data_IF_136258256584
#
_entry.id   IF_136258256584
#
_cell.length_a   1.000
_cell.length_b   1.000
_cell.length_c   1.000
_cell.angle_alpha   90.00
_cell.angle_beta   90.00
_cell.angle_gamma   90.00
#
_symmetry.space_group_name_H-M   'P 1'
#
loop_
_entity.id
_entity.type
_entity.pdbx_description
1 polymer ?
#
# COMPACT_ATOMS: atom_id res chain seq x y z
N UNK A 1 -43.15 -61.51 27.06
CA UNK A 1 -42.01 -61.23 26.34
C UNK A 1 -41.93 -59.79 26.46
N UNK A 2 -40.87 -59.03 27.57
CA UNK A 2 -40.39 -58.07 28.31
C UNK A 2 -40.12 -56.50 26.74
N UNK A 3 -41.55 -55.91 26.43
CA UNK A 3 -40.39 -54.90 25.85
C UNK A 3 -39.93 -53.65 26.60
N UNK A 4 -38.38 -53.34 26.78
CA UNK A 4 -37.86 -51.77 27.54
C UNK A 4 -37.81 -51.19 26.29
N UNK A 5 -38.66 -50.23 26.74
CA UNK A 5 -38.71 -48.30 26.22
C UNK A 5 -37.67 -48.12 27.00
N UNK A 6 -36.13 -47.50 25.91
CA UNK A 6 -35.31 -46.67 26.39
C UNK A 6 -35.64 -45.22 25.67
N UNK A 7 -35.75 -44.10 26.63
CA UNK A 7 -35.97 -43.18 26.30
C UNK A 7 -34.41 -41.91 25.80
N UNK A 8 -34.30 -41.92 24.77
CA UNK A 8 -33.26 -41.59 24.47
C UNK A 8 -33.30 -39.79 23.90
N UNK A 9 -32.65 -39.20 25.50
CA UNK A 9 -32.81 -37.70 25.42
C UNK A 9 -31.70 -37.16 24.76
N UNK A 10 -32.06 -36.20 23.47
CA UNK A 10 -31.15 -35.22 22.57
C UNK A 10 -30.87 -33.74 23.29
N UNK A 11 -29.42 -34.15 23.28
CA UNK A 11 -28.66 -32.84 23.84
C UNK A 11 -28.44 -32.34 22.68
N UNK A 12 -29.42 -31.02 22.03
CA UNK A 12 -28.41 -29.79 21.29
C UNK A 12 -27.85 -29.47 21.68
N UNK A 13 -26.75 -29.69 20.92
CA UNK A 13 -25.45 -29.08 21.09
C UNK A 13 -25.36 -27.40 20.60
N UNK A 14 -25.36 -26.30 20.97
CA UNK A 14 -25.60 -25.25 20.51
C UNK A 14 -23.75 -24.67 19.71
N UNK A 15 -23.83 -24.52 18.62
CA UNK A 15 -22.49 -24.36 18.16
C UNK A 15 -22.36 -23.00 18.10
N UNK A 16 -21.90 -22.08 19.06
CA UNK A 16 -21.57 -20.82 18.97
C UNK A 16 -20.24 -20.58 18.25
N UNK A 17 -20.70 -20.20 16.85
CA UNK A 17 -19.56 -19.81 15.87
C UNK A 17 -19.05 -18.55 16.59
N UNK A 18 -18.00 -18.69 16.91
CA UNK A 18 -16.90 -17.30 17.09
C UNK A 18 -16.39 -16.15 16.16
N UNK A 19 -17.21 -15.63 15.76
CA UNK A 19 -17.06 -14.51 14.68
C UNK A 19 -15.43 -13.94 14.77
N UNK A 20 -14.59 -14.20 14.39
CA UNK A 20 -12.98 -13.77 14.90
C UNK A 20 -13.25 -12.24 14.54
N UNK A 21 -12.84 -11.28 15.70
CA UNK A 21 -13.59 -10.17 15.96
C UNK A 21 -12.57 -8.91 14.91
N UNK A 22 -12.64 -8.90 13.61
CA UNK A 22 -12.13 -7.80 12.57
C UNK A 22 -13.46 -6.56 13.39
N UNK A 23 -13.51 -5.21 14.25
CA UNK A 23 -14.22 -4.63 14.97
C UNK A 23 -14.07 -3.47 13.99
N UNK A 24 -15.63 -3.73 14.03
CA UNK A 24 -15.50 -2.22 12.82
C UNK A 24 -15.06 -0.82 13.16
N UNK A 25 -14.55 -0.57 14.35
CA UNK A 25 -13.53 0.53 14.69
C UNK A 25 -11.98 0.81 14.34
N UNK A 26 -11.53 -0.98 13.87
CA UNK A 26 -10.35 -1.19 13.17
C UNK A 26 -10.61 -0.75 11.89
N UNK A 27 -11.66 -1.46 11.39
CA UNK A 27 -11.88 -1.11 9.82
C UNK A 27 -11.99 0.21 9.15
N UNK A 28 -12.51 0.89 10.61
CA UNK A 28 -12.51 2.75 10.45
C UNK A 28 -11.72 3.64 9.97
N UNK A 29 -10.77 3.01 11.21
CA UNK A 29 -9.03 3.83 11.15
C UNK A 29 -8.21 3.32 10.44
N UNK A 30 -8.43 2.09 9.56
CA UNK A 30 -7.85 1.37 8.47
C UNK A 30 -8.69 2.50 7.17
N UNK A 31 -9.14 2.13 6.91
CA UNK A 31 -10.34 2.80 5.84
C UNK A 31 -9.58 4.36 5.99
N UNK A 32 -9.86 4.94 6.73
CA UNK A 32 -9.22 6.70 6.92
C UNK A 32 -7.88 6.77 6.61
N UNK A 33 -7.16 6.52 6.97
CA UNK A 33 -5.75 5.84 7.07
C UNK A 33 -5.15 5.82 5.25
N UNK A 34 -5.93 4.48 4.60
CA UNK A 34 -5.95 4.62 2.99
C UNK A 34 -6.19 5.93 2.62
N UNK A 35 -7.74 6.03 2.62
CA UNK A 35 -8.12 7.12 1.92
C UNK A 35 -7.25 8.66 1.87
N UNK A 36 -6.38 8.86 3.03
CA UNK A 36 -5.87 9.83 3.17
C UNK A 36 -4.40 10.02 2.41
N UNK A 37 -4.16 8.95 1.56
CA UNK A 37 -3.35 8.83 0.75
C UNK A 37 -4.08 9.63 -1.20
N UNK A 38 -5.40 8.96 -1.04
CA UNK A 38 -6.30 9.49 -2.47
C UNK A 38 -6.21 10.77 -2.13
N UNK A 39 -6.20 11.59 -3.90
CA UNK A 39 -6.71 12.72 -4.12
C UNK A 39 -7.84 13.17 -3.40
N UNK A 40 -8.30 14.36 -3.06
CA UNK A 40 -9.83 14.27 -2.61
C UNK A 40 -11.01 13.82 -3.47
N UNK A 41 -10.91 14.06 -4.63
CA UNK A 41 -11.73 13.94 -5.98
C UNK A 41 -11.40 12.30 -6.04
N UNK A 42 -10.75 11.57 -5.72
CA UNK A 42 -11.05 10.00 -5.65
C UNK A 42 -11.31 9.49 -4.62
N UNK A 43 -11.83 9.83 -3.43
CA UNK A 43 -11.40 8.92 -2.30
C UNK A 43 -13.03 8.03 -2.18
N UNK A 44 -14.08 8.90 -2.72
CA UNK A 44 -15.15 8.30 -2.68
C UNK A 44 -15.39 7.01 -3.85
N UNK A 45 -14.50 6.70 -5.07
CA UNK A 45 -14.61 5.69 -6.09
C UNK A 45 -13.11 4.87 -5.84
N UNK A 46 -12.34 5.14 -5.08
CA UNK A 46 -11.14 3.97 -4.83
C UNK A 46 -11.52 2.92 -4.40
N UNK A 47 -10.98 1.66 -4.72
CA UNK A 47 -11.27 0.82 -3.81
C UNK A 47 -10.29 0.66 -2.92
N UNK A 48 -10.80 0.15 -1.48
CA UNK A 48 -9.70 0.42 -0.26
C UNK A 48 -9.66 -1.26 0.24
N UNK A 49 -8.01 -1.58 0.41
CA UNK A 49 -8.02 -2.81 0.79
C UNK A 49 -7.37 -3.10 1.91
N UNK A 50 -7.69 -3.92 2.89
CA UNK A 50 -6.51 -4.10 4.29
C UNK A 50 -5.21 -5.04 3.60
N UNK A 51 -4.46 -5.05 4.54
CA UNK A 51 -3.56 -6.34 3.60
C UNK A 51 -3.61 -7.69 3.86
N UNK A 52 -4.34 -7.68 4.18
CA UNK A 52 -5.27 -9.59 4.99
C UNK A 52 -6.12 -9.56 3.52
N UNK A 53 -6.28 -8.44 2.37
CA UNK A 53 -7.16 -8.59 1.17
C UNK A 53 -8.58 -8.48 1.61
N UNK A 54 -9.10 -7.55 2.96
CA UNK A 54 -10.38 -7.46 2.96
C UNK A 54 -10.65 -6.09 2.34
N UNK A 55 -11.47 -5.96 1.99
CA UNK A 55 -12.45 -5.37 1.34
C UNK A 55 -13.30 -4.12 2.28
N UNK A 56 -12.13 -3.06 2.46
CA UNK A 56 -12.84 -1.81 3.38
C UNK A 56 -13.81 -0.86 2.42
N UNK A 57 -13.63 -1.28 1.43
CA UNK A 57 -14.40 0.40 0.37
C UNK A 57 -14.71 -0.10 -0.57
N UNK A 58 -15.68 -0.53 -1.47
CA UNK A 58 -15.60 -0.96 -3.39
C UNK A 58 -15.98 0.04 -3.89
N UNK A 59 -14.89 -0.03 -4.78
CA UNK A 59 -14.14 0.86 -6.28
C UNK A 59 -14.65 1.40 -7.19
N UNK A 60 -14.63 2.45 -8.36
CA UNK A 60 -15.21 2.24 -9.58
C UNK A 60 -13.95 3.31 -10.36
N UNK A 61 -13.07 3.48 -9.41
CA UNK A 61 -12.26 3.94 -10.18
C UNK A 61 -11.16 2.73 -10.61
N UNK A 62 -9.77 3.55 -11.15
CA UNK A 62 -8.58 2.30 -11.48
C UNK A 62 -7.74 2.54 -10.58
N UNK A 63 -8.14 2.78 -9.51
CA UNK A 63 -6.91 3.22 -8.13
C UNK A 63 -7.23 2.31 -7.06
N UNK A 64 -6.46 1.51 -6.28
CA UNK A 64 -6.59 0.74 -4.82
C UNK A 64 -5.53 1.11 -4.15
N UNK A 65 -6.60 1.98 -3.16
CA UNK A 65 -5.68 2.14 -1.67
C UNK A 65 -5.16 1.02 -0.82
N UNK A 66 -4.07 1.34 0.04
CA UNK A 66 -3.66 0.53 0.91
C UNK A 66 -3.75 1.34 2.26
N UNK A 67 -4.37 1.11 3.35
CA UNK A 67 -3.48 1.43 4.62
C UNK A 67 -1.80 1.84 4.95
N UNK A 68 -1.45 2.34 5.75
CA UNK A 68 0.07 2.44 6.34
C UNK A 68 0.36 0.37 6.78
N UNK A 69 1.23 0.02 5.41
CA UNK A 69 1.93 -1.13 6.13
C UNK A 69 1.74 -1.61 7.82
N UNK A 70 1.33 -2.46 8.06
CA UNK A 70 1.60 -3.00 9.76
C UNK A 70 3.18 -2.80 10.01
N UNK A 71 4.02 -3.41 9.51
CA UNK A 71 5.77 -3.57 9.88
C UNK A 71 6.07 -2.24 9.96
N UNK A 72 5.55 -1.16 9.79
CA UNK A 72 5.97 0.21 9.37
C UNK A 72 5.68 0.80 10.67
N UNK A 73 6.12 1.33 11.67
CA UNK A 73 6.20 2.68 12.73
C UNK A 73 5.71 3.66 12.20
N UNK A 74 5.66 4.26 10.84
CA UNK A 74 5.12 5.36 10.86
C UNK A 74 4.47 5.40 9.52
N UNK A 75 3.99 6.63 9.27
CA UNK A 75 2.24 6.62 8.27
C UNK A 75 2.99 6.61 7.23
N UNK A 76 2.47 5.76 5.86
CA UNK A 76 2.99 5.57 4.82
C UNK A 76 1.38 4.85 3.96
N UNK A 77 0.40 5.12 3.33
CA UNK A 77 -0.81 4.68 3.08
C UNK A 77 -0.23 5.39 1.74
N UNK A 78 -1.15 4.86 0.89
CA UNK A 78 -0.80 4.56 -0.54
C UNK A 78 -1.89 4.45 -1.67
N UNK A 79 -2.38 4.86 -2.56
CA UNK A 79 -3.20 4.85 -3.68
C UNK A 79 -2.32 4.54 -5.03
N UNK A 80 -2.64 2.58 -5.43
CA UNK A 80 -1.94 2.60 -6.86
C UNK A 80 -2.56 2.01 -7.83
N UNK A 81 -2.33 2.90 -9.10
CA UNK A 81 -3.07 2.36 -10.07
C UNK A 81 -2.30 1.07 -10.79
N UNK A 82 -3.23 0.13 -11.73
CA UNK A 82 -3.04 -1.42 -12.16
C UNK A 82 -1.33 -0.94 -12.33
N UNK A 83 -0.86 -0.62 -13.11
CA UNK A 83 0.67 -0.57 -12.82
C UNK A 83 1.77 -0.95 -11.82
N UNK A 84 1.36 0.38 -10.84
CA UNK A 84 1.90 0.16 -9.99
C UNK A 84 1.40 -1.20 -9.07
N UNK A 85 -0.17 -2.08 -8.90
CA UNK A 85 0.14 -3.31 -8.82
C UNK A 85 1.24 -4.00 -9.16
N UNK A 86 0.72 -4.26 -10.08
CA UNK A 86 1.67 -4.99 -11.02
C UNK A 86 3.27 -4.86 -10.24
N UNK A 87 4.03 -3.97 -10.47
CA UNK A 87 5.45 -3.62 -9.66
C UNK A 87 5.34 -3.63 -7.76
N UNK A 88 4.41 -3.28 -7.47
CA UNK A 88 4.40 -4.08 -5.67
C UNK A 88 4.50 -5.02 -5.66
N UNK A 89 3.73 -6.19 -6.44
CA UNK A 89 3.68 -7.28 -6.54
C UNK A 89 5.01 -8.17 -7.00
N UNK A 90 5.73 -7.56 -7.94
CA UNK A 90 6.97 -7.90 -8.37
C UNK A 90 8.15 -7.37 -7.27
N UNK A 91 7.91 -6.33 -6.27
CA UNK A 91 9.27 -5.88 -5.89
C UNK A 91 8.75 -6.72 -4.38
N UNK A 92 7.61 -7.01 -4.31
CA UNK A 92 7.31 -7.77 -2.63
C UNK A 92 7.92 -9.38 -2.91
N UNK A 93 7.77 -10.27 -4.36
CA UNK A 93 8.42 -11.14 -4.46
C UNK A 93 9.90 -11.26 -4.77
N UNK A 94 10.64 -9.94 -4.76
CA UNK A 94 11.78 -9.88 -5.19
C UNK A 94 11.87 -10.34 -6.83
N UNK A 95 11.19 -9.91 -7.81
CA UNK A 95 11.26 -9.90 -9.33
C UNK A 95 11.31 -9.09 -10.14
N UNK A 96 12.05 -9.20 -11.23
CA UNK A 96 12.21 -8.58 -11.75
C UNK A 96 11.26 -7.86 -12.50
N UNK A 97 10.90 -6.70 -12.14
CA UNK A 97 10.11 -5.61 -12.83
C UNK A 97 10.05 -4.90 -14.11
N UNK A 98 9.28 -4.82 -15.46
CA UNK A 98 9.43 -3.47 -16.05
C UNK A 98 8.57 -3.22 -16.20
N UNK A 99 8.08 -1.57 -16.28
CA UNK A 99 6.94 -1.30 -16.53
C UNK A 99 6.32 -1.06 -18.20
N UNK A 100 5.21 -1.68 -18.42
CA UNK A 100 4.97 -2.09 -20.14
C UNK A 100 3.73 -0.78 -20.11
N UNK A 101 3.68 0.42 -19.45
CA UNK A 101 2.92 1.21 -19.01
C UNK A 101 3.13 2.68 -18.19
N UNK A 102 2.74 3.80 -18.22
CA UNK A 102 2.94 4.63 -17.37
C UNK A 102 2.10 4.70 -15.90
N UNK A 103 2.54 4.33 -15.09
CA UNK A 103 1.47 4.26 -13.61
C UNK A 103 1.74 5.34 -12.89
N UNK A 104 0.45 5.65 -12.06
CA UNK A 104 0.45 6.67 -10.88
C UNK A 104 0.26 6.26 -9.75
N UNK A 105 1.16 6.32 -8.32
CA UNK A 105 0.73 6.12 -6.97
C UNK A 105 0.57 7.44 -6.85
N UNK A 106 -0.15 7.34 -5.71
CA UNK A 106 -0.16 8.54 -4.57
C UNK A 106 0.03 8.46 -3.55
N UNK A 107 0.30 9.05 -2.54
CA UNK A 107 1.18 9.15 -1.00
C UNK A 107 0.89 10.52 -0.42
N UNK A 108 -0.35 11.02 -0.46
CA UNK A 108 -0.62 12.75 0.09
C UNK A 108 -0.65 12.20 1.10
N UNK A 109 -0.53 11.52 1.91
CA UNK A 109 -0.27 12.00 3.54
C UNK A 109 1.01 12.13 3.61
N UNK A 110 1.93 11.79 2.65
CA UNK A 110 3.51 11.73 2.99
C UNK A 110 3.92 10.35 3.33
N UNK A 111 4.92 10.07 3.93
CA UNK A 111 5.67 8.96 4.45
C UNK A 111 6.22 9.25 5.60
N UNK A 112 7.56 8.17 6.31
CA UNK A 112 7.90 8.25 7.38
C UNK A 112 9.49 7.85 7.11
N UNK A 113 9.74 7.60 5.81
CA UNK A 113 11.15 7.60 5.21
C UNK A 113 11.16 6.53 4.46
N UNK A 114 12.44 6.74 3.61
CA UNK A 114 12.71 5.46 2.90
C UNK A 114 14.17 5.78 2.34
N UNK A 115 14.87 4.37 2.17
CA UNK A 115 15.95 4.62 1.22
C UNK A 115 15.48 5.01 -0.21
N UNK A 116 16.46 6.17 -0.61
CA UNK A 116 16.40 6.54 -1.91
C UNK A 116 17.50 5.68 -2.80
N UNK A 117 18.07 4.76 -2.48
CA UNK A 117 18.66 3.86 -3.30
C UNK A 117 18.92 2.54 -2.83
N UNK A 118 18.26 2.04 -1.79
CA UNK A 118 18.23 0.53 -1.66
C UNK A 118 16.37 0.15 -1.40
N UNK A 119 15.60 -0.50 -2.28
CA UNK A 119 14.61 -0.71 -2.28
C UNK A 119 14.38 -1.85 -0.84
N UNK A 120 15.24 -2.36 -0.20
CA UNK A 120 15.21 -3.07 0.79
C UNK A 120 15.83 -2.74 2.10
N UNK A 121 15.88 -1.40 1.99
CA UNK A 121 16.41 -0.80 3.23
C UNK A 121 15.35 -0.91 4.60
N UNK A 122 15.95 -1.99 5.90
CA UNK A 122 14.97 -1.43 6.96
C UNK A 122 15.16 -0.14 7.96
N UNK A 123 15.69 0.84 7.73
CA UNK A 123 15.56 1.73 7.92
C UNK A 123 16.91 2.52 7.64
N UNK A 124 17.04 4.14 8.44
CA UNK A 124 18.22 5.04 8.04
C UNK A 124 19.66 4.61 8.33
N UNK A 125 20.18 4.90 7.51
CA UNK A 125 21.97 4.60 7.81
C UNK A 125 22.60 5.94 7.06
N UNK A 126 23.69 6.02 7.40
CA UNK A 126 24.56 7.22 6.73
C UNK A 126 25.01 7.45 5.12
N UNK A 127 24.59 6.07 4.47
CA UNK A 127 25.03 6.10 3.65
C UNK A 127 23.37 5.81 2.57
N UNK A 128 22.73 5.20 2.97
CA UNK A 128 21.56 5.20 2.33
C UNK A 128 20.22 6.45 1.58
N UNK A 129 20.82 7.73 1.50
CA UNK A 129 19.97 8.56 1.52
C UNK A 129 18.61 8.67 2.17
N UNK A 130 18.27 8.64 3.25
CA UNK A 130 17.50 8.28 4.04
C UNK A 130 16.32 9.39 3.43
N UNK A 131 15.13 9.51 2.84
CA UNK A 131 14.58 10.92 2.47
C UNK A 131 12.66 10.44 3.15
N UNK A 132 12.45 11.37 4.06
CA UNK A 132 11.34 11.39 4.57
C UNK A 132 10.38 12.04 3.78
N UNK A 133 9.40 12.04 2.80
CA UNK A 133 8.56 12.87 2.20
C UNK A 133 6.87 13.25 2.56
N UNK A 134 6.94 14.39 2.43
CA UNK A 134 5.80 15.11 2.02
C UNK A 134 4.52 14.28 1.35
N UNK A 135 3.41 15.42 1.41
CA UNK A 135 2.71 14.43 -0.16
C UNK A 135 3.42 14.61 -1.43
N UNK A 136 3.17 13.45 -2.02
CA UNK A 136 3.86 13.26 -3.22
C UNK A 136 3.05 12.12 -3.72
N UNK A 137 3.10 12.03 -5.19
CA UNK A 137 2.78 11.14 -6.09
C UNK A 137 3.81 10.44 -6.69
N UNK A 138 3.79 9.06 -7.36
CA UNK A 138 5.09 8.18 -8.07
C UNK A 138 4.82 7.80 -9.17
N UNK A 139 5.55 7.98 -10.24
CA UNK A 139 4.97 7.40 -11.29
C UNK A 139 6.33 6.44 -11.76
N UNK A 140 5.80 5.44 -12.45
CA UNK A 140 6.97 4.46 -13.44
C UNK A 140 6.52 4.56 -14.75
N UNK A 141 7.79 4.44 -15.79
CA UNK A 141 7.36 4.66 -16.84
C UNK A 141 8.07 3.66 -17.75
N UNK A 142 8.15 3.07 -18.94
CA UNK A 142 8.09 2.65 -19.75
C UNK A 142 9.68 2.73 -20.41
N UNK A 143 9.46 4.16 -20.68
CA UNK A 143 11.12 5.11 -21.13
C UNK A 143 12.12 5.15 -19.94
N UNK A 144 12.66 4.38 -20.21
CA UNK A 144 14.00 4.51 -18.85
C UNK A 144 14.95 5.68 -19.50
N UNK A 145 14.94 6.10 -21.09
CA UNK A 145 15.61 7.52 -21.37
C UNK A 145 15.19 8.52 -20.33
N UNK A 146 13.72 8.83 -19.76
CA UNK A 146 13.15 9.76 -18.53
C UNK A 146 14.39 9.79 -17.84
N UNK A 147 14.16 8.51 -16.90
CA UNK A 147 14.96 8.24 -15.69
C UNK A 147 15.99 9.33 -15.63
N UNK A 148 17.21 9.28 -16.78
CA UNK A 148 18.20 9.62 -17.44
C UNK A 148 18.47 11.00 -17.14
N UNK A 149 16.99 11.94 -17.64
CA UNK A 149 16.67 13.12 -17.01
C UNK A 149 16.46 13.73 -16.12
N UNK A 150 16.25 12.80 -15.04
CA UNK A 150 15.45 13.62 -13.49
C UNK A 150 17.22 13.93 -12.87
N UNK A 151 17.00 14.69 -12.05
CA UNK A 151 18.38 14.43 -10.37
C UNK A 151 17.54 13.02 -9.88
N UNK A 152 18.66 13.15 -8.98
CA UNK A 152 18.83 11.47 -8.32
C UNK A 152 18.33 12.32 -6.48
N UNK A 153 18.91 13.12 -6.33
CA UNK A 153 18.99 14.37 -5.23
C UNK A 153 17.92 14.37 -5.32
N UNK A 154 16.98 13.95 -3.95
CA UNK A 154 15.96 14.48 -3.82
C UNK A 154 16.07 16.26 -3.22
N UNK A 155 16.49 16.80 -2.58
CA UNK A 155 17.11 17.55 -1.80
C UNK A 155 17.15 18.93 -3.19
N UNK A 156 16.87 18.60 -4.15
CA UNK A 156 16.81 19.89 -5.18
C UNK A 156 15.29 20.29 -5.21
N UNK A 157 13.95 19.76 -4.47
CA UNK A 157 12.89 19.81 -4.41
C UNK A 157 12.10 19.82 -5.44
N UNK A 158 12.30 19.26 -6.63
CA UNK A 158 11.95 19.08 -8.06
C UNK A 158 11.52 17.66 -7.70
N UNK A 159 10.84 17.09 -9.32
CA UNK A 159 10.97 15.31 -9.47
C UNK A 159 11.96 15.31 -9.42
N UNK A 160 12.33 13.66 -8.97
CA UNK A 160 13.77 12.99 -8.72
C UNK A 160 13.64 11.76 -8.75
N UNK A 161 14.55 10.63 -9.25
CA UNK A 161 14.47 9.52 -9.58
C UNK A 161 14.99 8.66 -8.80
N UNK A 162 13.88 7.87 -7.92
CA UNK A 162 14.43 6.90 -6.64
C UNK A 162 14.49 5.46 -7.07
N UNK A 163 15.43 4.51 -6.42
CA UNK A 163 16.34 3.69 -6.50
C UNK A 163 16.65 2.88 -8.12
N UNK A 164 17.22 4.09 -8.29
CA UNK A 164 18.24 4.35 -9.87
C UNK A 164 18.94 2.98 -10.04
N UNK A 165 18.74 2.48 -11.19
CA UNK A 165 19.50 1.35 -11.30
C UNK A 165 19.18 0.12 -10.99
N UNK A 166 18.12 -0.36 -10.37
CA UNK A 166 17.22 -1.18 -9.82
C UNK A 166 15.60 -1.68 -10.64
N UNK A 167 15.44 -2.49 -10.61
CA UNK A 167 14.27 -3.06 -11.51
C UNK A 167 13.21 -2.41 -10.82
N UNK A 168 12.64 -2.03 -9.85
CA UNK A 168 11.73 -0.60 -9.12
C UNK A 168 11.95 0.89 -9.47
N UNK A 169 12.79 0.93 -10.05
CA UNK A 169 13.06 2.52 -10.60
C UNK A 169 12.17 3.68 -10.67
N UNK A 170 11.63 4.54 -9.97
CA UNK A 170 10.46 5.42 -10.31
C UNK A 170 11.02 6.56 -9.73
N UNK A 171 9.69 7.94 -10.69
CA UNK A 171 10.07 9.32 -10.24
C UNK A 171 9.16 9.42 -9.09
N UNK A 172 9.45 10.12 -8.26
CA UNK A 172 9.20 10.56 -7.34
C UNK A 172 8.69 12.50 -7.79
N UNK A 173 7.57 12.13 -7.30
CA UNK A 173 6.72 13.88 -7.61
C UNK A 173 6.68 14.11 -5.89
N UNK A 174 7.10 15.80 -5.51
CA UNK A 174 6.30 16.64 -4.23
C UNK A 174 5.43 17.09 -4.77
N UNK A 175 4.60 16.70 -3.86
CA UNK A 175 3.48 18.28 -4.27
C UNK A 175 3.27 19.25 -3.48
N UNK A 176 3.73 19.01 -2.24
CA UNK A 176 4.07 19.75 -0.70
C UNK A 176 5.08 19.92 -0.12
N UNK A 177 4.83 20.18 1.11
CA UNK A 177 6.78 20.71 1.63
C UNK A 177 6.65 19.33 2.51
N UNK A 178 8.31 18.59 2.50
CA UNK A 178 8.63 17.50 3.55
C UNK A 178 8.39 17.86 4.74
N UNK A 179 8.03 16.70 5.81
CA UNK A 179 7.93 17.22 6.88
C UNK A 179 9.66 16.96 7.63
#
# INVERSE_FOLDING_TARGET
>A
MKLNTRLMTVFALTITYSFSGYTAEKSQSLLEDALSAAPPTLRDTVTVLDWDQNVLQEGTSNYTCFPTPPQLTGKAPMCMDGPWMDWAKAWMNKEPFQAKAIGISYMLAGDEGASNIDPYAKGPTDDNDWVVEGPHLMIITPDVTLLDSLPTDPSLGGPYVMWKGTPYVHIMIPVGARK
#
